data_IF_991718912605
#
_entry.id   IF_991718912605
#
_cell.length_a   1.000
_cell.length_b   1.000
_cell.length_c   1.000
_cell.angle_alpha   90.00
_cell.angle_beta   90.00
_cell.angle_gamma   90.00
#
_symmetry.space_group_name_H-M   'P 1'
#
loop_
_entity.id
_entity.type
_entity.pdbx_description
1 polymer ?
#
# COMPACT_ATOMS: atom_id res chain seq x y z
N UNK A 1 -16.75 12.25 -24.63
CA UNK A 1 -17.79 12.19 -23.32
C UNK A 1 -16.81 10.91 -22.70
N UNK A 2 -16.34 11.45 -21.72
CA UNK A 2 -15.79 10.27 -20.95
C UNK A 2 -16.63 9.35 -20.48
N UNK A 3 -16.65 7.62 -20.77
CA UNK A 3 -17.69 7.14 -20.27
C UNK A 3 -17.68 7.15 -18.89
N UNK A 4 -19.35 7.30 -18.59
CA UNK A 4 -19.64 7.08 -17.21
C UNK A 4 -18.99 5.75 -16.36
N UNK A 5 -18.17 5.66 -15.43
CA UNK A 5 -17.69 5.01 -14.74
C UNK A 5 -19.00 4.12 -13.89
N UNK A 6 -19.13 2.91 -13.50
CA UNK A 6 -19.40 2.32 -13.10
C UNK A 6 -19.77 2.55 -11.90
N UNK A 7 -20.79 2.67 -11.03
CA UNK A 7 -21.21 2.70 -9.00
C UNK A 7 -20.88 1.81 -8.75
N UNK A 8 -21.60 0.56 -9.41
CA UNK A 8 -21.36 -0.83 -8.93
C UNK A 8 -20.15 -1.73 -9.14
N UNK A 9 -19.40 -2.58 -8.99
CA UNK A 9 -19.01 -3.58 -9.17
C UNK A 9 -19.07 -4.77 -8.93
N UNK A 10 -19.33 -5.74 -10.03
CA UNK A 10 -20.04 -7.28 -9.45
C UNK A 10 -18.49 -8.06 -9.13
N UNK A 11 -19.38 -8.71 -8.61
CA UNK A 11 -17.83 -10.03 -7.99
C UNK A 11 -16.95 -10.35 -9.40
N UNK A 12 -17.50 -11.01 -9.97
CA UNK A 12 -16.87 -11.56 -11.84
C UNK A 12 -16.14 -10.19 -12.16
N UNK A 13 -16.32 -8.80 -12.03
CA UNK A 13 -16.15 -7.95 -12.94
C UNK A 13 -14.61 -7.74 -11.79
N UNK A 14 -14.60 -7.64 -10.52
CA UNK A 14 -13.23 -7.80 -10.13
C UNK A 14 -12.77 -8.50 -9.85
N UNK A 15 -13.07 -10.06 -10.43
CA UNK A 15 -12.32 -10.91 -10.26
C UNK A 15 -11.61 -10.73 -11.74
N UNK A 16 -11.96 -10.51 -12.94
CA UNK A 16 -11.75 -10.14 -14.40
C UNK A 16 -10.52 -9.28 -14.03
N UNK A 17 -10.99 -8.26 -13.63
CA UNK A 17 -9.75 -7.19 -13.58
C UNK A 17 -8.46 -7.53 -12.64
N UNK A 18 -8.38 -8.33 -11.96
CA UNK A 18 -7.35 -8.41 -11.41
C UNK A 18 -6.06 -8.73 -12.14
N UNK A 19 -4.57 -7.74 -11.78
CA UNK A 19 -3.56 -7.93 -12.20
C UNK A 19 -2.73 -8.52 -11.30
N UNK A 20 -1.12 -8.73 -11.84
CA UNK A 20 -0.71 -9.19 -10.52
C UNK A 20 0.81 -8.11 -11.16
N UNK A 21 1.57 -7.79 -9.77
CA UNK A 21 2.48 -7.29 -9.90
C UNK A 21 3.56 -7.29 -8.74
N UNK A 22 4.82 -6.89 -8.77
CA UNK A 22 5.78 -7.46 -8.31
C UNK A 22 6.83 -5.54 -7.57
N UNK A 23 7.01 -5.36 -6.46
CA UNK A 23 7.61 -4.30 -6.28
C UNK A 23 9.58 -4.59 -6.81
N UNK A 24 9.52 -3.51 -7.75
CA UNK A 24 10.87 -3.77 -8.41
C UNK A 24 12.15 -4.14 -7.09
N UNK A 25 12.36 -3.32 -5.87
CA UNK A 25 13.22 -3.90 -4.78
C UNK A 25 12.81 -4.59 -4.08
N UNK A 26 11.89 -5.61 -4.28
CA UNK A 26 11.62 -6.72 -3.54
C UNK A 26 11.36 -7.94 -4.34
N UNK A 27 12.58 -8.73 -4.51
CA UNK A 27 12.18 -9.71 -5.54
C UNK A 27 11.18 -10.72 -5.13
N UNK A 28 10.84 -11.06 -3.53
CA UNK A 28 10.08 -11.73 -2.73
C UNK A 28 8.44 -10.68 -3.05
N UNK A 29 8.24 -9.48 -3.36
CA UNK A 29 6.59 -9.24 -3.74
C UNK A 29 5.97 -9.51 -4.56
N UNK A 30 5.04 -9.91 -4.48
CA UNK A 30 4.13 -10.42 -5.37
C UNK A 30 2.75 -10.29 -5.15
N UNK A 31 2.00 -9.62 -5.49
CA UNK A 31 0.52 -8.92 -5.57
C UNK A 31 -0.40 -9.40 -6.66
N UNK A 32 -1.50 -9.81 -6.50
CA UNK A 32 -2.59 -9.68 -6.95
C UNK A 32 -3.51 -8.81 -7.26
N UNK A 33 -4.12 -7.92 -7.39
CA UNK A 33 -5.27 -7.01 -7.56
C UNK A 33 -5.43 -6.24 -7.85
N UNK A 34 -6.42 -5.11 -7.71
CA UNK A 34 -7.23 -4.44 -8.75
C UNK A 34 -7.78 -3.34 -7.67
N UNK A 35 -7.83 -2.36 -8.50
CA UNK A 35 -8.22 -0.80 -7.84
C UNK A 35 -9.50 -0.36 -7.77
N UNK A 36 -10.38 -0.89 -6.84
CA UNK A 36 -12.17 -1.15 -7.02
C UNK A 36 -12.33 1.21 -6.73
N UNK A 37 -12.04 1.66 -6.22
CA UNK A 37 -11.93 2.81 -5.93
C UNK A 37 -11.81 3.59 -7.12
N UNK A 38 -10.63 3.85 -7.51
CA UNK A 38 -10.37 4.38 -8.75
C UNK A 38 -11.16 3.62 -10.41
N UNK A 39 -11.95 2.65 -9.90
CA UNK A 39 -12.71 1.87 -10.99
C UNK A 39 -14.04 2.51 -11.36
N UNK A 40 -14.65 3.02 -9.57
CA UNK A 40 -15.66 3.62 -9.87
C UNK A 40 -15.45 5.30 -9.66
N UNK A 41 -14.87 5.30 -9.79
CA UNK A 41 -14.19 7.05 -9.96
C UNK A 41 -14.05 7.98 -8.70
N UNK A 42 -13.76 6.97 -7.35
CA UNK A 42 -12.90 7.62 -6.23
C UNK A 42 -12.13 8.59 -6.55
N UNK A 43 -11.59 9.40 -6.45
CA UNK A 43 -10.52 10.50 -6.02
C UNK A 43 -9.66 10.64 -5.16
N UNK A 44 -10.41 10.80 -4.21
CA UNK A 44 -9.66 10.85 -3.02
C UNK A 44 -9.12 10.13 -1.98
N UNK A 45 -10.29 8.75 -2.18
CA UNK A 45 -9.80 7.70 -1.42
C UNK A 45 -9.73 6.45 -2.21
N UNK A 46 -8.03 5.90 -1.98
CA UNK A 46 -7.51 4.68 -3.01
C UNK A 46 -8.20 3.65 -1.72
N UNK A 47 -9.11 2.33 -2.71
CA UNK A 47 -9.41 1.43 -2.14
C UNK A 47 -9.03 0.14 -3.33
N UNK A 48 -8.41 -0.88 -2.78
CA UNK A 48 -8.13 -2.12 -3.58
C UNK A 48 -7.84 -3.46 -3.14
N UNK A 49 -8.40 -3.91 -3.50
CA UNK A 49 -8.97 -5.49 -3.49
C UNK A 49 -7.36 -6.13 -3.60
N UNK A 50 -6.96 -6.89 -2.61
CA UNK A 50 -5.60 -7.63 -2.93
C UNK A 50 -5.36 -9.26 -2.64
N UNK A 51 -4.58 -9.80 -3.09
CA UNK A 51 -4.46 -11.34 -3.09
C UNK A 51 -2.62 -11.46 -2.91
N UNK A 52 -2.26 -12.13 -1.73
CA UNK A 52 -1.07 -12.43 -1.57
C UNK A 52 -0.57 -13.63 -1.11
N UNK A 53 -0.24 -14.76 -2.49
CA UNK A 53 0.22 -15.25 -2.38
C UNK A 53 1.06 -16.45 -1.50
N UNK A 54 0.96 -17.48 -1.08
CA UNK A 54 1.58 -18.68 -0.22
C UNK A 54 2.89 -17.98 -0.30
N UNK A 55 3.78 -17.53 0.86
CA UNK A 55 5.37 -17.08 0.61
C UNK A 55 5.74 -15.80 -0.16
N UNK A 56 4.85 -14.99 -0.53
CA UNK A 56 5.11 -13.81 -1.22
C UNK A 56 4.58 -12.49 0.23
N UNK A 57 5.40 -11.31 -0.72
CA UNK A 57 5.07 -10.29 0.25
C UNK A 57 4.47 -8.68 -0.27
N UNK A 58 4.29 -8.30 0.21
CA UNK A 58 3.06 -7.30 -0.09
C UNK A 58 4.69 -6.41 -0.39
N UNK A 59 4.30 -5.54 -1.60
CA UNK A 59 5.20 -4.18 -2.09
C UNK A 59 6.91 -4.22 -0.99
N UNK A 60 6.93 -3.31 -0.41
CA UNK A 60 7.99 -3.50 0.33
C UNK A 60 7.85 -2.23 1.95
N UNK A 61 8.51 -2.71 2.71
CA UNK A 61 8.34 -2.05 4.10
C UNK A 61 8.43 -0.65 3.83
N UNK A 62 7.23 0.32 4.25
CA UNK A 62 7.46 1.33 3.96
C UNK A 62 6.38 2.32 5.12
N UNK A 63 6.85 3.60 5.27
CA UNK A 63 5.70 4.31 5.64
C UNK A 63 5.25 5.65 4.96
N UNK A 64 3.99 6.31 5.61
CA UNK A 64 3.44 7.70 4.71
C UNK A 64 3.46 8.47 5.39
N UNK A 65 4.36 9.80 5.13
CA UNK A 65 4.07 11.21 5.47
C UNK A 65 2.80 11.71 5.97
N UNK A 66 2.07 11.23 4.86
CA UNK A 66 0.27 12.56 4.89
C UNK A 66 -0.55 11.61 4.46
N UNK A 67 -0.33 10.69 4.09
CA UNK A 67 -1.24 9.88 3.56
C UNK A 67 -1.48 8.48 4.83
N UNK A 68 -3.35 8.45 5.10
CA UNK A 68 -3.46 7.73 6.10
C UNK A 68 -3.77 6.40 4.96
N UNK A 69 -3.21 5.24 6.00
CA UNK A 69 -3.49 4.00 5.23
C UNK A 69 -4.05 2.95 6.23
N UNK A 70 -5.22 1.68 5.45
CA UNK A 70 -5.58 0.90 6.54
C UNK A 70 -5.88 -0.12 5.52
N UNK A 71 -5.59 -1.42 6.55
CA UNK A 71 -5.99 -2.86 5.84
C UNK A 71 -7.04 -3.61 6.50
N UNK A 72 -7.69 -4.63 5.62
CA UNK A 72 -8.90 -5.40 6.47
C UNK A 72 -8.35 -6.59 5.96
N UNK A 73 -8.20 -7.57 6.59
CA UNK A 73 -7.82 -8.87 6.25
C UNK A 73 -9.27 -9.97 5.98
N UNK A 74 -9.65 -10.07 4.84
CA UNK A 74 -10.52 -10.69 4.31
C UNK A 74 -11.08 -12.21 4.95
N UNK A 75 -9.53 -12.84 4.48
CA UNK A 75 -9.30 -14.71 4.64
C UNK A 75 -7.50 -14.71 4.42
N UNK A 76 -7.74 -15.56 5.04
CA UNK A 76 -6.21 -16.35 5.31
C UNK A 76 -5.53 -15.79 6.58
N UNK A 77 -3.65 -15.60 6.84
CA UNK A 77 -3.22 -15.47 7.57
C UNK A 77 -1.83 -15.27 7.33
N UNK A 78 -1.27 -14.10 8.08
CA UNK A 78 0.14 -13.54 7.92
C UNK A 78 1.18 -12.92 9.09
N UNK A 79 1.97 -12.23 8.15
CA UNK A 79 2.69 -11.58 9.57
C UNK A 79 2.86 -9.99 8.61
N UNK A 80 1.79 -8.92 9.78
CA UNK A 80 2.39 -7.94 9.27
C UNK A 80 3.48 -7.36 10.56
N UNK A 81 4.84 -6.42 9.52
CA UNK A 81 5.57 -6.12 10.03
C UNK A 81 5.41 -5.17 10.56
N UNK A 82 5.47 -3.89 11.48
CA UNK A 82 5.26 -2.74 12.21
C UNK A 82 6.12 -2.34 13.12
N UNK A 83 6.46 -1.08 12.52
CA UNK A 83 7.68 -0.40 13.62
C UNK A 83 8.71 -1.18 14.15
N UNK A 84 9.49 -2.44 12.96
CA UNK A 84 10.10 -3.85 13.58
C UNK A 84 9.72 -4.53 14.06
N UNK A 85 8.43 -4.25 14.52
CA UNK A 85 7.71 -5.95 15.15
C UNK A 85 6.51 -6.49 14.54
N UNK A 86 6.81 -7.48 14.40
CA UNK A 86 5.97 -8.85 14.13
C UNK A 86 5.08 -8.86 14.59
N UNK A 87 3.69 -9.02 13.59
CA UNK A 87 1.96 -8.95 14.56
C UNK A 87 1.65 -10.30 13.66
N UNK A 88 1.20 -11.61 13.99
CA UNK A 88 0.53 -12.53 13.37
C UNK A 88 -0.93 -11.72 13.30
N UNK A 89 -1.75 -11.85 12.09
CA UNK A 89 -2.56 -11.22 11.40
C UNK A 89 -3.22 -12.23 10.40
N UNK A 90 -5.02 -12.10 10.85
CA UNK A 90 -5.83 -12.94 10.00
C UNK A 90 -7.20 -12.56 9.85
N UNK A 91 -7.89 -13.22 9.38
CA UNK A 91 -9.55 -13.16 8.76
C UNK A 91 -10.35 -11.97 9.98
N UNK A 92 -10.45 -11.33 9.58
CA UNK A 92 -11.27 -9.94 10.65
C UNK A 92 -10.67 -8.79 11.24
N UNK A 93 -9.25 -8.79 11.22
CA UNK A 93 -8.41 -8.43 12.00
C UNK A 93 -8.38 -6.95 11.21
N UNK A 94 -8.29 -6.14 11.49
CA UNK A 94 -7.94 -4.41 10.94
C UNK A 94 -6.88 -4.26 11.52
N UNK A 95 -5.51 -2.74 9.93
CA UNK A 95 -4.67 -2.52 10.92
C UNK A 95 -5.37 -0.70 10.43
N UNK A 96 -4.75 0.00 11.31
CA UNK A 96 -4.80 1.41 10.90
C UNK A 96 -3.31 1.91 11.10
N UNK A 97 -3.02 3.19 9.75
CA UNK A 97 -1.95 4.12 9.93
C UNK A 97 -1.86 5.10 9.64
N UNK A 98 -1.85 5.92 10.91
CA UNK A 98 -2.45 7.27 11.01
C UNK A 98 -1.01 7.88 10.34
N UNK A 99 -1.06 9.03 9.68
CA UNK A 99 0.08 9.76 9.58
C UNK A 99 0.59 10.94 10.73
N UNK A 100 2.08 11.32 10.51
CA UNK A 100 3.04 10.31 10.11
C UNK A 100 2.70 9.19 10.55
N UNK A 101 2.91 8.06 9.40
CA UNK A 101 2.89 6.33 10.02
C UNK A 101 4.03 5.93 10.33
N UNK A 102 4.34 4.69 10.83
CA UNK A 102 5.74 4.13 11.17
C UNK A 102 5.41 3.46 10.29
N UNK A 103 6.82 2.47 9.65
CA UNK A 103 6.77 1.90 8.98
C UNK A 103 6.21 0.35 8.84
N UNK A 104 5.49 -0.16 8.11
CA UNK A 104 4.78 -1.48 7.67
C UNK A 104 4.77 -2.40 6.51
N UNK A 105 4.36 -3.04 6.65
CA UNK A 105 4.67 -4.37 5.31
C UNK A 105 3.55 -5.70 6.18
N UNK A 106 3.40 -6.21 5.25
CA UNK A 106 2.74 -7.78 5.65
C UNK A 106 3.42 -8.91 4.61
N UNK A 107 3.45 -9.98 5.41
CA UNK A 107 3.81 -11.08 4.48
C UNK A 107 2.65 -12.31 4.62
N UNK A 108 2.55 -13.12 3.34
CA UNK A 108 2.37 -14.51 3.78
C UNK A 108 2.51 -15.64 4.28
N UNK A 109 2.39 -15.67 5.16
CA UNK A 109 3.55 -17.12 6.20
C UNK A 109 2.55 -18.32 6.30
N UNK A 110 1.26 -18.04 5.49
CA UNK A 110 -0.03 -19.24 5.95
C UNK A 110 0.38 -20.02 4.07
N UNK A 111 -0.66 -21.15 4.04
CA UNK A 111 -0.32 -21.90 3.04
C UNK A 111 -1.74 -21.65 2.19
N UNK A 112 -2.83 -20.80 2.17
CA UNK A 112 -3.48 -20.14 1.19
C UNK A 112 -3.46 -18.73 1.02
N UNK A 113 -3.77 -18.04 -0.11
CA UNK A 113 -4.10 -16.51 -0.16
C UNK A 113 -4.25 -15.80 0.99
N UNK A 114 -3.32 -14.69 1.15
CA UNK A 114 -3.60 -13.78 2.38
C UNK A 114 -4.68 -13.10 1.39
N UNK A 115 -5.95 -12.86 1.76
CA UNK A 115 -6.98 -12.19 0.56
C UNK A 115 -7.43 -10.75 2.11
N UNK A 116 -7.04 -9.38 1.49
CA UNK A 116 -7.50 -8.18 2.15
C UNK A 116 -8.02 -7.10 1.51
N UNK A 117 -8.46 -5.93 2.03
CA UNK A 117 -8.46 -4.82 1.38
C UNK A 117 -7.34 -3.90 2.01
N UNK A 118 -7.24 -2.50 0.88
CA UNK A 118 -6.41 -2.08 1.74
C UNK A 118 -7.17 -0.56 0.89
N UNK A 119 -6.82 0.26 1.67
CA UNK A 119 -7.14 1.67 1.45
C UNK A 119 -6.52 2.85 1.92
N UNK A 120 -6.52 4.45 1.69
CA UNK A 120 -6.56 4.62 2.21
C UNK A 120 -6.78 6.66 1.32
N UNK A 121 -6.18 7.69 2.04
CA UNK A 121 -6.15 8.84 1.48
C UNK A 121 -5.43 9.11 -0.13
N UNK A 122 -5.77 9.91 -0.65
CA UNK A 122 -4.96 9.56 -2.36
C UNK A 122 -4.87 11.68 -2.55
N UNK A 123 -4.08 11.84 -2.05
CA UNK A 123 -3.69 13.24 -1.51
C UNK A 123 -3.07 14.16 -2.99
N UNK A 124 -2.77 14.83 -3.68
CA UNK A 124 -1.84 15.65 -4.86
C UNK A 124 -0.43 15.15 -4.53
N UNK A 125 -0.21 15.45 -3.25
CA UNK A 125 1.68 14.92 -2.23
C UNK A 125 1.53 14.16 -1.23
N UNK A 126 2.36 13.21 -1.68
CA UNK A 126 2.75 12.24 -0.77
C UNK A 126 4.59 11.84 -0.69
N UNK A 127 4.69 11.88 0.39
CA UNK A 127 5.96 11.34 0.87
C UNK A 127 6.25 10.04 1.28
N UNK A 128 6.52 8.97 0.87
CA UNK A 128 6.80 7.92 1.28
C UNK A 128 8.49 7.61 1.81
N UNK A 129 8.98 6.81 2.94
CA UNK A 129 10.10 6.65 3.33
C UNK A 129 9.94 5.12 2.80
N UNK A 130 11.66 4.04 2.69
CA UNK A 130 11.52 3.28 2.87
C UNK A 130 12.80 2.81 3.75
N UNK A 131 12.62 2.38 4.99
CA UNK A 131 14.06 2.44 5.88
C UNK A 131 15.20 1.73 4.94
N UNK A 132 14.79 0.42 5.04
CA UNK A 132 15.46 -0.78 4.71
C UNK A 132 16.22 -0.47 3.22
N UNK A 133 16.11 0.95 2.69
CA UNK A 133 16.70 0.96 1.47
C UNK A 133 17.49 2.39 1.86
N UNK A 134 17.20 3.00 2.40
CA UNK A 134 17.39 4.63 3.08
C UNK A 134 16.89 5.32 1.98
N UNK A 135 15.74 5.41 1.53
CA UNK A 135 15.15 6.16 0.12
C UNK A 135 13.95 6.63 0.91
N UNK A 136 13.54 7.46 -0.04
CA UNK A 136 12.33 8.55 0.01
C UNK A 136 11.63 9.01 -1.46
N UNK A 137 9.78 8.67 -1.28
CA UNK A 137 9.11 8.90 -2.76
C UNK A 137 8.76 10.24 -2.16
N UNK A 138 9.09 11.27 -3.56
CA UNK A 138 8.12 12.30 -3.28
C UNK A 138 6.92 11.89 -4.71
N UNK A 139 5.82 11.87 -3.98
CA UNK A 139 4.76 11.99 -5.31
C UNK A 139 3.95 13.16 -5.62
N UNK A 140 3.65 14.03 -6.69
CA UNK A 140 3.33 14.98 -7.04
C UNK A 140 2.59 14.73 -7.94
N UNK A 141 1.13 14.97 -7.41
CA UNK A 141 0.12 13.89 -8.75
C UNK A 141 0.54 12.85 -9.23
N UNK A 142 0.81 12.21 -10.67
CA UNK A 142 0.88 11.45 -11.53
C UNK A 142 3.03 11.16 -11.22
N UNK A 143 3.74 12.25 -11.21
CA UNK A 143 4.93 12.19 -10.89
C UNK A 143 5.23 11.47 -9.46
N UNK A 144 6.58 10.91 -9.70
CA UNK A 144 7.13 9.85 -9.12
C UNK A 144 9.00 9.86 -8.66
N UNK A 145 9.37 10.51 -7.59
CA UNK A 145 10.72 11.11 -7.67
C UNK A 145 11.17 10.45 -6.74
N UNK A 146 12.25 9.38 -6.71
CA UNK A 146 12.77 8.31 -5.74
C UNK A 146 14.27 9.05 -5.45
N UNK A 147 14.53 10.12 -4.00
CA UNK A 147 15.80 10.46 -3.91
C UNK A 147 16.65 9.02 -2.73
N UNK A 148 17.60 9.62 -2.53
CA UNK A 148 18.53 8.68 -1.70
C UNK A 148 18.89 9.79 -0.39
N UNK A 149 18.39 9.02 0.85
CA UNK A 149 18.52 9.83 2.06
C UNK A 149 19.80 10.34 2.20
N UNK A 150 21.02 9.77 1.98
CA UNK A 150 22.27 9.65 2.34
C UNK A 150 22.47 11.35 1.40
N UNK A 151 22.07 11.66 0.66
CA UNK A 151 22.09 13.25 -0.37
C UNK A 151 21.48 14.55 0.42
N UNK A 152 20.25 13.52 1.40
CA UNK A 152 19.79 14.63 1.89
C UNK A 152 20.76 15.50 3.56
N UNK A 153 20.19 16.78 3.19
CA UNK A 153 21.47 17.87 4.17
C UNK A 153 20.00 18.48 4.96
N UNK A 154 20.82 18.62 5.93
CA UNK A 154 19.75 19.62 6.75
C UNK A 154 19.82 21.19 6.09
N UNK A 155 18.82 21.42 5.91
CA UNK A 155 18.87 22.95 5.44
C UNK A 155 19.24 24.14 6.34
N UNK A 156 19.20 23.91 8.22
CA UNK A 156 19.40 24.22 9.25
C UNK A 156 18.11 24.61 9.67
N UNK A 157 18.09 25.58 10.90
CA UNK A 157 16.73 25.64 11.77
C UNK A 157 16.08 27.40 10.76
N UNK A 158 15.01 26.84 10.64
CA UNK A 158 13.86 28.02 9.74
C UNK A 158 13.35 28.66 11.45
N UNK A 159 14.29 29.52 12.02
CA UNK A 159 14.12 30.54 12.95
C UNK A 159 13.22 31.98 12.66
N UNK A 160 11.89 31.32 12.37
CA UNK A 160 11.06 32.33 12.00
C UNK A 160 10.00 32.83 13.33
#
# INVERSE_FOLDING_TARGET
>A
MEDAKPLILKAAQIADSMQTFSHPWNPKSEISGTYLGRTVGLKRTGVNFAKLPPGKESFIYHSHHREEEWIYILSGQGIAEIDGEEFEVGSGDFMGFPTPSVAHHLRNTGDEDLVYLMGGENLDVEIADFPHLGKRMLRRENNIEIYDLTDAKPFGSLDV
#
